data_IF_574350252186
#
_entry.id   IF_574350252186
#
_cell.length_a   1.000
_cell.length_b   1.000
_cell.length_c   1.000
_cell.angle_alpha   90.00
_cell.angle_beta   90.00
_cell.angle_gamma   90.00
#
_symmetry.space_group_name_H-M   'P 1'
#
loop_
_entity.id
_entity.type
_entity.pdbx_description
1 polymer ?
#
# COMPACT_ATOMS: atom_id res chain seq x y z
N UNK A 1 -17.90 36.58 -22.94
CA UNK A 1 -18.49 36.10 -21.32
C UNK A 1 -17.22 35.71 -20.39
N UNK A 2 -16.51 34.87 -20.86
CA UNK A 2 -15.48 34.37 -19.80
C UNK A 2 -14.37 35.72 -19.22
N UNK A 3 -13.77 36.63 -20.08
CA UNK A 3 -13.55 38.14 -20.53
C UNK A 3 -13.96 38.94 -19.03
N UNK A 4 -15.07 38.66 -18.32
CA UNK A 4 -16.06 40.15 -18.03
C UNK A 4 -15.92 38.96 -16.65
N UNK A 5 -15.40 37.55 -16.42
CA UNK A 5 -15.12 37.09 -14.70
C UNK A 5 -14.04 37.37 -13.97
N UNK A 6 -14.15 37.02 -12.85
CA UNK A 6 -13.04 36.83 -11.96
C UNK A 6 -12.28 35.80 -12.66
N UNK A 7 -10.50 35.54 -12.71
CA UNK A 7 -9.89 34.88 -12.49
C UNK A 7 -10.45 33.30 -12.24
N UNK A 8 -10.73 33.34 -11.05
CA UNK A 8 -10.57 32.11 -10.10
C UNK A 8 -12.63 31.56 -10.85
N UNK A 9 -13.44 32.37 -11.09
CA UNK A 9 -14.35 32.08 -11.11
C UNK A 9 -14.44 31.32 -13.24
N UNK A 10 -14.01 31.76 -13.90
CA UNK A 10 -13.22 31.64 -15.03
C UNK A 10 -12.53 30.44 -15.14
N UNK A 11 -11.51 30.05 -14.16
CA UNK A 11 -10.46 28.66 -13.76
C UNK A 11 -11.72 27.94 -13.11
N UNK A 12 -12.51 28.01 -12.59
CA UNK A 12 -13.34 26.82 -11.99
C UNK A 12 -14.36 26.60 -13.25
N UNK A 13 -14.85 27.19 -14.04
CA UNK A 13 -15.83 26.81 -14.84
C UNK A 13 -14.94 26.21 -16.19
N UNK A 14 -13.65 26.34 -16.35
CA UNK A 14 -12.97 25.57 -17.34
C UNK A 14 -12.57 24.26 -16.82
N UNK A 15 -12.75 24.26 -15.20
CA UNK A 15 -12.27 22.67 -14.79
C UNK A 15 -13.52 21.59 -15.02
N UNK A 16 -14.94 22.34 -15.29
CA UNK A 16 -15.76 21.45 -15.73
C UNK A 16 -15.93 20.82 -17.26
N UNK A 17 -14.87 21.76 -18.32
CA UNK A 17 -14.57 21.31 -19.46
C UNK A 17 -13.64 19.95 -19.68
N UNK A 18 -14.12 19.42 -20.70
CA UNK A 18 -13.10 18.54 -21.04
C UNK A 18 -12.03 19.05 -21.92
N UNK A 19 -10.71 18.64 -22.47
CA UNK A 19 -9.85 19.12 -22.68
C UNK A 19 -10.20 19.01 -24.69
N UNK A 20 -10.99 18.13 -25.29
CA UNK A 20 -11.56 18.57 -26.63
C UNK A 20 -11.96 19.74 -26.39
N UNK A 21 -12.79 20.30 -25.38
CA UNK A 21 -13.48 21.24 -25.28
C UNK A 21 -12.65 23.04 -25.35
N UNK A 22 -11.55 22.33 -24.42
CA UNK A 22 -11.12 23.46 -24.07
C UNK A 22 -9.98 23.58 -25.68
N UNK A 23 -9.60 22.91 -26.13
CA UNK A 23 -9.13 22.92 -27.68
C UNK A 23 -9.71 23.70 -28.62
N UNK A 24 -11.17 23.64 -28.50
CA UNK A 24 -11.97 24.51 -28.81
C UNK A 24 -12.10 26.00 -28.77
N UNK A 25 -11.87 26.33 -27.70
CA UNK A 25 -12.35 27.65 -27.04
C UNK A 25 -10.64 28.33 -27.44
N UNK A 26 -9.61 27.55 -27.74
CA UNK A 26 -8.08 27.97 -28.17
C UNK A 26 -8.90 28.79 -29.61
N UNK A 27 -9.87 28.26 -30.63
CA UNK A 27 -10.04 28.51 -32.01
C UNK A 27 -11.18 29.53 -31.96
N UNK A 28 -11.75 30.01 -30.94
CA UNK A 28 -13.14 31.17 -30.70
C UNK A 28 -12.17 32.61 -31.11
N UNK A 29 -11.58 33.39 -29.55
CA UNK A 29 -10.83 34.50 -30.42
C UNK A 29 -9.44 34.32 -29.99
N UNK A 30 -8.62 35.55 -30.02
CA UNK A 30 -7.57 35.79 -29.77
C UNK A 30 -7.57 35.86 -28.19
N UNK A 31 -8.18 36.78 -27.59
CA UNK A 31 -8.49 37.14 -26.07
C UNK A 31 -8.36 35.36 -25.32
N UNK A 32 -9.27 35.05 -25.67
CA UNK A 32 -9.43 33.75 -25.02
C UNK A 32 -8.08 32.54 -25.50
N UNK A 33 -7.69 32.93 -26.51
CA UNK A 33 -6.43 31.72 -26.60
C UNK A 33 -5.40 32.77 -25.91
N UNK A 34 -5.00 33.91 -25.19
CA UNK A 34 -4.33 34.67 -24.64
C UNK A 34 -4.39 34.27 -23.14
N UNK A 35 -5.77 34.66 -23.00
CA UNK A 35 -6.14 33.88 -21.73
C UNK A 35 -5.74 32.44 -21.30
N UNK A 36 -6.08 31.61 -22.00
CA UNK A 36 -6.04 29.74 -22.05
C UNK A 36 -4.16 29.72 -22.05
N UNK A 37 -3.07 30.94 -22.53
CA UNK A 37 -1.84 30.27 -22.62
C UNK A 37 -1.33 31.33 -21.32
N UNK A 38 -1.54 32.18 -20.98
CA UNK A 38 -1.02 32.80 -19.85
C UNK A 38 -1.71 32.11 -18.52
N UNK A 39 -2.79 31.26 -18.69
CA UNK A 39 -3.33 29.87 -17.53
C UNK A 39 -3.25 29.09 -17.54
N UNK A 40 -1.94 28.52 -18.61
CA UNK A 40 -2.42 26.75 -19.09
C UNK A 40 -2.00 25.84 -17.96
N UNK A 41 -0.26 26.43 -17.34
CA UNK A 41 -0.12 25.45 -16.20
C UNK A 41 -1.58 25.08 -14.63
N UNK A 42 -2.08 26.31 -14.99
CA UNK A 42 -3.58 26.10 -13.49
C UNK A 42 -4.67 25.40 -14.54
N UNK A 43 -4.78 25.61 -15.84
CA UNK A 43 -5.64 25.07 -16.42
C UNK A 43 -5.32 23.19 -15.98
N UNK A 44 -4.53 22.89 -16.46
CA UNK A 44 -3.61 21.69 -16.69
C UNK A 44 -3.62 20.84 -14.78
N UNK A 45 -3.11 21.92 -14.00
CA UNK A 45 -3.06 21.05 -12.56
C UNK A 45 -4.01 20.47 -12.23
N UNK A 46 -5.48 21.67 -12.41
CA UNK A 46 -6.83 21.30 -12.25
C UNK A 46 -7.33 19.91 -12.93
N UNK A 47 -7.09 20.10 -14.15
CA UNK A 47 -7.19 18.08 -14.52
C UNK A 47 -6.78 17.25 -14.23
N UNK A 48 -5.45 17.94 -14.03
CA UNK A 48 -4.58 16.40 -13.37
C UNK A 48 -4.90 15.66 -11.96
N UNK A 49 -5.28 17.13 -11.02
CA UNK A 49 -6.52 16.25 -9.90
C UNK A 49 -7.64 16.17 -9.64
N UNK A 50 -8.82 16.55 -11.07
CA UNK A 50 -9.96 16.17 -11.50
C UNK A 50 -9.72 14.80 -11.91
N UNK A 51 -8.59 14.62 -12.51
CA UNK A 51 -8.88 12.83 -12.98
C UNK A 51 -7.89 12.33 -11.79
N UNK A 52 -7.89 12.45 -11.18
CA UNK A 52 -6.77 11.69 -9.74
C UNK A 52 -5.67 11.31 -9.54
N UNK A 53 -4.74 11.69 -10.83
CA UNK A 53 -3.59 11.61 -10.95
C UNK A 53 -2.55 12.18 -9.91
N UNK A 54 -3.00 13.42 -9.13
CA UNK A 54 -2.01 14.43 -8.23
C UNK A 54 -3.19 14.69 -7.27
N UNK A 55 -2.62 14.65 -5.60
CA UNK A 55 -3.52 14.65 -4.41
C UNK A 55 -3.25 16.43 -4.80
N UNK A 56 -4.83 16.92 -4.42
CA UNK A 56 -5.00 18.09 -3.97
C UNK A 56 -4.31 18.80 -3.39
N UNK A 57 -3.88 20.17 -3.87
CA UNK A 57 -2.54 20.75 -3.19
C UNK A 57 -1.30 20.74 -3.60
N UNK A 58 -0.79 19.16 -4.24
CA UNK A 58 0.15 18.85 -4.33
C UNK A 58 0.90 19.90 -5.54
N UNK A 59 2.02 20.36 -5.47
CA UNK A 59 2.97 21.27 -6.73
C UNK A 59 3.59 20.18 -7.97
N UNK A 60 3.96 20.69 -9.04
CA UNK A 60 4.79 20.01 -9.91
C UNK A 60 6.04 19.41 -9.47
N UNK A 61 6.58 20.60 -8.85
CA UNK A 61 8.19 20.22 -8.39
C UNK A 61 7.62 19.13 -6.93
N UNK A 62 7.37 19.40 -6.38
CA UNK A 62 6.94 18.24 -5.52
C UNK A 62 6.82 16.86 -5.91
N UNK A 63 5.88 16.95 -7.13
CA UNK A 63 5.41 15.16 -7.69
C UNK A 63 6.58 14.95 -8.34
N UNK A 64 7.63 15.72 -9.06
CA UNK A 64 8.64 15.37 -9.39
C UNK A 64 9.83 14.96 -8.74
N UNK A 65 9.81 15.70 -7.32
CA UNK A 65 10.80 15.04 -6.42
C UNK A 65 10.49 13.67 -5.79
N UNK A 66 8.42 13.55 -6.00
CA UNK A 66 8.54 12.08 -5.11
C UNK A 66 8.68 10.74 -6.55
N UNK A 67 8.70 11.28 -7.40
CA UNK A 67 8.65 10.13 -9.03
C UNK A 67 9.85 10.42 -9.85
N UNK A 68 11.19 10.89 -9.39
CA UNK A 68 12.18 11.43 -10.27
C UNK A 68 11.92 11.03 -11.64
N UNK A 69 12.14 9.25 -11.84
CA UNK A 69 12.48 9.00 -12.63
C UNK A 69 11.25 8.55 -13.73
N UNK A 70 10.21 8.44 -13.13
CA UNK A 70 8.35 8.24 -14.57
C UNK A 70 8.64 9.93 -14.97
N UNK A 71 8.58 11.17 -14.09
CA UNK A 71 8.37 12.50 -14.39
C UNK A 71 9.59 12.86 -14.65
N UNK A 72 10.95 12.16 -15.20
CA UNK A 72 11.92 12.78 -15.90
C UNK A 72 11.90 13.35 -17.38
N UNK A 73 12.20 14.50 -17.19
CA UNK A 73 11.76 15.91 -18.45
C UNK A 73 10.37 16.61 -18.50
N UNK A 74 9.54 16.22 -17.27
CA UNK A 74 8.74 16.86 -17.18
C UNK A 74 8.70 18.38 -16.55
N UNK A 75 8.56 18.95 -17.45
CA UNK A 75 8.25 20.51 -16.76
C UNK A 75 6.91 21.59 -16.15
N UNK A 76 5.74 21.03 -17.11
CA UNK A 76 4.53 21.69 -17.40
C UNK A 76 4.11 20.76 -16.74
N UNK A 77 2.78 21.06 -16.26
CA UNK A 77 1.19 20.38 -16.08
C UNK A 77 0.66 19.60 -17.46
N UNK A 78 1.17 20.40 -18.61
CA UNK A 78 0.32 20.08 -19.76
C UNK A 78 1.69 18.43 -20.60
N UNK A 79 3.06 18.63 -19.82
CA UNK A 79 3.53 17.72 -20.42
C UNK A 79 3.46 16.57 -19.43
N UNK A 80 3.43 16.81 -18.55
CA UNK A 80 2.38 15.36 -17.26
C UNK A 80 1.59 14.97 -18.28
N UNK A 81 -0.09 15.67 -18.61
CA UNK A 81 -0.96 15.48 -18.73
C UNK A 81 -0.67 14.78 -20.65
N UNK A 82 -0.22 15.28 -20.72
CA UNK A 82 0.29 14.58 -22.84
C UNK A 82 1.39 13.10 -22.45
N UNK A 83 1.94 13.12 -21.20
CA UNK A 83 2.82 11.29 -20.77
C UNK A 83 1.22 10.79 -20.54
N UNK A 84 0.31 11.31 -19.95
CA UNK A 84 -0.42 10.38 -19.35
C UNK A 84 -1.65 10.29 -20.50
N UNK A 85 -2.03 11.10 -21.07
CA UNK A 85 -2.74 10.64 -21.89
C UNK A 85 -2.49 9.40 -23.55
N UNK A 86 -0.96 10.02 -23.45
CA UNK A 86 -0.52 8.52 -24.30
C UNK A 86 -0.39 7.17 -23.51
N UNK A 87 -0.08 7.03 -21.90
CA UNK A 87 -0.11 6.03 -21.55
C UNK A 87 -1.89 5.57 -21.41
N UNK A 88 -2.46 6.18 -20.69
CA UNK A 88 -3.72 5.55 -20.95
C UNK A 88 -4.50 5.20 -22.14
N UNK A 89 -4.21 5.77 -23.40
CA UNK A 89 -4.09 5.52 -25.34
C UNK A 89 -3.35 4.28 -25.28
N UNK A 90 -1.77 4.06 -24.57
CA UNK A 90 -1.51 2.39 -24.86
C UNK A 90 -2.31 1.66 -23.85
N UNK A 91 -2.53 1.87 -22.68
CA UNK A 91 -3.28 0.71 -21.78
C UNK A 91 -5.07 0.78 -22.20
N UNK A 92 -5.13 1.47 -23.05
CA UNK A 92 -6.81 1.51 -24.34
C UNK A 92 -6.38 0.01 -25.34
N UNK A 93 -4.93 -0.25 -25.46
CA UNK A 93 -5.12 -1.05 -26.74
C UNK A 93 -5.30 0.02 -27.90
N UNK A 94 -4.71 1.11 -27.89
CA UNK A 94 -5.16 2.08 -29.20
C UNK A 94 -3.44 2.83 -29.17
N UNK A 95 -2.51 2.59 -28.71
CA UNK A 95 -1.74 2.61 -28.98
C UNK A 95 -0.55 1.65 -29.19
N UNK A 96 1.08 2.01 -29.51
CA UNK A 96 1.65 1.31 -30.09
C UNK A 96 2.68 0.57 -29.14
N UNK A 97 2.49 0.00 -28.35
CA UNK A 97 3.45 -0.62 -27.34
C UNK A 97 4.57 -1.50 -27.93
N UNK A 98 5.90 -1.41 -27.60
CA UNK A 98 6.74 -2.18 -27.64
C UNK A 98 6.55 -3.75 -26.85
N UNK A 99 6.31 -4.64 -27.35
CA UNK A 99 6.27 -5.54 -26.59
C UNK A 99 7.56 -6.14 -26.45
N UNK A 100 8.04 -6.55 -25.08
CA UNK A 100 9.46 -6.86 -24.96
C UNK A 100 9.49 -7.02 -23.52
N UNK A 101 10.76 -8.36 -23.57
CA UNK A 101 10.92 -8.98 -21.74
C UNK A 101 12.07 -7.81 -21.25
N UNK A 102 12.04 -6.85 -20.45
CA UNK A 102 13.17 -6.72 -20.06
C UNK A 102 14.02 -7.29 -19.37
N UNK A 103 13.84 -8.91 -19.00
CA UNK A 103 14.77 -9.72 -18.23
C UNK A 103 14.43 -10.83 -19.05
N UNK A 104 15.81 -11.53 -19.59
CA UNK A 104 15.47 -12.67 -19.84
C UNK A 104 16.39 -13.68 -19.12
N UNK A 105 15.15 -14.41 -17.93
CA UNK A 105 15.46 -15.65 -17.41
C UNK A 105 16.03 -16.87 -17.95
N UNK A 106 16.00 -17.06 -19.13
CA UNK A 106 16.09 -18.39 -19.69
C UNK A 106 15.15 -18.87 -19.78
N UNK A 107 15.20 -20.53 -19.95
CA UNK A 107 14.09 -21.24 -19.86
C UNK A 107 13.47 -21.68 -18.11
N UNK A 108 14.24 -21.17 -17.39
CA UNK A 108 13.80 -20.92 -15.79
C UNK A 108 12.68 -20.60 -15.69
N UNK A 109 11.51 -21.37 -15.07
CA UNK A 109 10.13 -20.67 -14.73
C UNK A 109 10.29 -19.26 -13.54
N UNK A 110 10.07 -18.54 -13.79
CA UNK A 110 9.98 -17.40 -12.65
C UNK A 110 8.60 -17.68 -12.17
N UNK A 111 9.09 -18.11 -10.45
CA UNK A 111 7.66 -18.05 -9.41
C UNK A 111 6.91 -17.36 -8.44
N UNK A 112 7.49 -16.09 -8.98
CA UNK A 112 7.46 -15.38 -7.72
C UNK A 112 8.53 -13.59 -8.23
N UNK A 113 7.39 -12.46 -8.64
CA UNK A 113 8.52 -11.38 -8.73
C UNK A 113 8.12 -10.49 -8.07
N UNK A 114 8.26 -9.31 -7.65
CA UNK A 114 8.23 -8.10 -7.18
C UNK A 114 9.06 -7.28 -7.98
N UNK A 115 8.27 -6.01 -8.21
CA UNK A 115 9.15 -4.78 -8.78
C UNK A 115 9.06 -3.49 -7.37
N UNK A 116 10.40 -3.00 -6.94
CA UNK A 116 10.85 -2.06 -6.56
C UNK A 116 10.51 -0.71 -7.70
N UNK A 117 9.01 0.03 -7.48
CA UNK A 117 9.25 0.68 -8.19
C UNK A 117 10.36 2.17 -8.10
N UNK A 118 10.57 2.20 -6.33
CA UNK A 118 11.77 3.63 -5.77
C UNK A 118 13.03 3.39 -6.48
N UNK A 119 13.58 2.26 -6.43
CA UNK A 119 14.77 1.82 -6.88
C UNK A 119 14.79 1.57 -8.46
N UNK A 120 14.21 1.37 -9.14
CA UNK A 120 13.72 0.70 -10.47
C UNK A 120 14.59 -0.69 -10.30
N UNK A 121 13.80 -1.49 -9.65
CA UNK A 121 14.57 -3.15 -9.57
C UNK A 121 13.39 -4.29 -9.66
N UNK A 122 13.81 -4.88 -10.16
CA UNK A 122 12.83 -6.52 -10.16
C UNK A 122 13.37 -7.48 -9.42
N UNK A 123 12.78 -7.87 -8.45
CA UNK A 123 13.19 -8.70 -7.69
C UNK A 123 12.40 -10.50 -8.35
N UNK A 124 12.94 -11.60 -8.30
CA UNK A 124 12.43 -12.81 -8.90
C UNK A 124 12.91 -13.64 -8.29
N UNK A 125 12.40 -14.96 -8.08
CA UNK A 125 12.50 -16.19 -7.33
C UNK A 125 12.25 -16.56 -8.54
N UNK A 126 13.69 -17.42 -9.03
CA UNK A 126 14.01 -18.45 -9.93
C UNK A 126 13.50 -19.92 -9.90
N UNK A 127 12.77 -20.79 -10.44
CA UNK A 127 12.89 -22.13 -10.38
C UNK A 127 14.06 -22.93 -10.47
N UNK A 128 15.48 -22.97 -10.63
CA UNK A 128 16.90 -23.40 -10.44
C UNK A 128 16.70 -23.89 -9.52
N UNK A 129 17.37 -25.23 -9.20
CA UNK A 129 17.68 -25.70 -8.24
C UNK A 129 18.75 -25.28 -7.84
N UNK A 130 19.31 -24.99 -6.81
CA UNK A 130 18.74 -24.42 -5.53
C UNK A 130 17.73 -23.04 -6.14
N UNK A 131 16.52 -22.58 -5.65
CA UNK A 131 15.29 -21.46 -5.87
C UNK A 131 16.36 -20.50 -5.19
N UNK A 132 16.83 -19.15 -6.39
CA UNK A 132 17.24 -18.23 -6.62
C UNK A 132 16.50 -16.58 -6.19
N UNK A 133 16.75 -16.24 -5.56
CA UNK A 133 16.61 -14.78 -5.72
C UNK A 133 17.22 -14.02 -6.20
N UNK A 134 17.09 -13.06 -7.12
CA UNK A 134 17.60 -12.40 -8.12
C UNK A 134 17.18 -10.83 -7.92
N UNK A 135 18.03 -10.04 -8.06
CA UNK A 135 17.41 -8.23 -7.77
C UNK A 135 17.91 -7.88 -9.12
N UNK A 136 17.26 -7.52 -10.57
CA UNK A 136 18.27 -7.04 -11.36
C UNK A 136 17.14 -5.41 -11.55
N UNK A 137 18.24 -4.54 -12.41
CA UNK A 137 17.64 -3.37 -12.81
C UNK A 137 16.40 -3.76 -13.88
N UNK A 138 15.66 -2.72 -13.67
CA UNK A 138 14.31 -2.62 -14.95
C UNK A 138 14.39 -2.45 -15.96
N UNK A 139 15.48 -1.08 -16.27
CA UNK A 139 16.19 -1.19 -17.61
C UNK A 139 16.81 -1.58 -18.25
N UNK A 140 17.62 -2.13 -17.83
CA UNK A 140 18.74 -3.02 -18.68
C UNK A 140 18.89 -4.30 -18.50
N UNK A 141 18.28 -5.15 -17.69
CA UNK A 141 18.24 -6.32 -16.82
C UNK A 141 19.19 -6.84 -15.85
N UNK A 142 20.80 -5.76 -15.61
CA UNK A 142 21.57 -6.17 -15.19
C UNK A 142 21.31 -6.52 -13.85
N UNK A 143 21.97 -7.85 -13.39
CA UNK A 143 22.23 -8.45 -12.07
C UNK A 143 22.94 -7.62 -11.20
N UNK A 144 22.03 -7.20 -9.95
CA UNK A 144 22.64 -6.50 -9.05
C UNK A 144 23.17 -6.99 -7.48
N UNK A 145 22.25 -8.18 -7.36
CA UNK A 145 22.43 -9.14 -6.38
C UNK A 145 21.62 -10.34 -6.32
N UNK A 146 22.37 -11.41 -5.99
CA UNK A 146 21.48 -12.75 -5.85
C UNK A 146 21.47 -13.53 -4.64
N UNK A 147 20.42 -14.12 -4.20
CA UNK A 147 20.50 -15.05 -2.99
C UNK A 147 19.75 -16.50 -2.96
N UNK A 148 20.87 -17.58 -3.08
CA UNK A 148 20.68 -18.92 -3.08
C UNK A 148 19.44 -19.39 -2.02
N UNK A 149 18.80 -20.67 -1.81
CA UNK A 149 18.05 -20.78 -1.18
C UNK A 149 16.17 -20.33 -0.85
N UNK A 150 16.43 -19.43 -1.45
CA UNK A 150 15.11 -18.36 -0.99
C UNK A 150 13.73 -19.42 -1.43
N UNK A 151 12.63 -19.11 -0.38
CA UNK A 151 11.27 -19.72 -1.10
C UNK A 151 10.14 -18.76 -1.11
N UNK A 152 10.24 -17.69 -0.16
CA UNK A 152 9.75 -16.75 0.03
C UNK A 152 10.34 -15.01 -0.27
N UNK A 153 10.06 -13.85 -0.28
CA UNK A 153 10.57 -12.52 -0.47
C UNK A 153 9.58 -11.35 -0.21
N UNK A 154 9.77 -10.94 0.60
CA UNK A 154 8.39 -9.52 0.90
C UNK A 154 9.10 -8.56 0.84
N UNK A 155 9.18 -7.85 -0.42
CA UNK A 155 10.17 -6.17 0.18
C UNK A 155 9.27 -4.78 0.62
N UNK A 156 9.68 -3.95 1.36
CA UNK A 156 9.10 -3.13 1.30
C UNK A 156 10.01 -1.70 2.00
N UNK A 157 9.50 -0.63 1.37
CA UNK A 157 10.76 0.02 1.52
C UNK A 157 11.91 -0.20 1.06
N UNK A 158 13.19 0.17 2.18
CA UNK A 158 14.24 -0.32 1.97
C UNK A 158 14.62 -1.31 2.45
N UNK A 159 13.22 -2.47 3.43
CA UNK A 159 13.50 -3.78 3.62
C UNK A 159 13.01 -4.80 3.48
N UNK A 160 13.64 -5.66 3.24
CA UNK A 160 13.61 -6.97 2.57
C UNK A 160 13.59 -8.19 3.67
N UNK A 161 12.42 -9.00 3.82
CA UNK A 161 11.76 -10.16 4.60
C UNK A 161 12.26 -11.45 3.82
N UNK A 162 13.02 -12.40 3.79
CA UNK A 162 13.52 -13.48 2.81
C UNK A 162 13.41 -14.90 4.00
N UNK A 163 12.63 -15.89 3.21
CA UNK A 163 12.47 -16.67 4.44
C UNK A 163 13.28 -17.73 3.43
N UNK A 164 13.67 -18.69 3.42
CA UNK A 164 14.70 -19.48 3.56
C UNK A 164 15.36 -21.31 3.67
N UNK A 165 15.88 -21.83 3.94
CA UNK A 165 16.41 -22.64 4.45
C UNK A 165 16.52 -22.85 6.14
N UNK A 166 16.26 -21.66 6.52
CA UNK A 166 16.56 -21.63 7.87
C UNK A 166 15.37 -21.74 8.77
N UNK A 167 14.78 -22.14 9.87
CA UNK A 167 14.02 -22.13 10.89
C UNK A 167 13.75 -20.42 11.28
N UNK A 168 12.96 -19.86 10.27
CA UNK A 168 12.73 -18.21 10.54
C UNK A 168 13.01 -17.08 9.52
N UNK A 169 13.22 -15.89 9.32
CA UNK A 169 13.06 -14.74 8.55
C UNK A 169 14.37 -14.03 8.40
N UNK A 170 15.03 -14.14 7.63
CA UNK A 170 16.44 -13.13 7.18
C UNK A 170 15.48 -11.78 7.02
N UNK A 171 16.05 -10.54 7.46
CA UNK A 171 15.67 -9.19 7.67
C UNK A 171 17.33 -8.94 6.73
N UNK A 172 16.86 -8.18 5.29
CA UNK A 172 17.80 -7.39 4.61
C UNK A 172 17.64 -6.09 4.68
N UNK A 173 18.50 -5.43 4.21
CA UNK A 173 18.36 -3.45 4.06
C UNK A 173 19.18 -3.29 3.18
N UNK A 174 18.74 -2.18 2.32
CA UNK A 174 19.03 -1.63 1.46
C UNK A 174 20.07 -0.90 1.91
N UNK A 175 21.34 -1.10 1.53
CA UNK A 175 22.41 0.29 1.87
C UNK A 175 22.70 1.06 0.25
N UNK A 176 22.63 2.23 0.56
CA UNK A 176 23.14 3.34 0.07
C UNK A 176 25.06 3.03 -0.06
N UNK A 177 25.71 2.51 -1.47
CA UNK A 177 26.81 2.67 -1.16
C UNK A 177 27.45 3.98 -1.12
N UNK A 178 27.58 4.62 0.25
CA UNK A 178 28.60 5.41 0.27
C UNK A 178 29.67 4.66 0.39
N UNK A 179 30.81 4.34 -0.35
CA UNK A 179 31.94 3.39 -0.31
C UNK A 179 32.85 3.59 1.20
N UNK A 180 32.55 4.79 1.69
CA UNK A 180 33.26 5.25 3.41
C UNK A 180 32.50 4.67 4.29
N UNK A 181 31.31 4.63 4.03
CA UNK A 181 30.24 4.57 5.57
C UNK A 181 30.71 2.84 5.60
N UNK A 182 31.26 2.29 6.39
CA UNK A 182 30.87 1.11 6.98
C UNK A 182 29.81 1.24 7.86
N UNK A 183 29.09 -0.18 7.20
CA UNK A 183 27.54 -0.13 7.22
C UNK A 183 27.67 -0.65 9.07
N UNK A 184 27.54 -0.05 10.27
CA UNK A 184 27.36 -0.23 11.09
C UNK A 184 26.14 -0.35 11.33
N UNK A 185 25.61 -1.42 11.34
CA UNK A 185 24.84 -2.13 11.82
C UNK A 185 24.03 -1.14 13.00
N UNK A 186 22.91 -0.73 12.99
CA UNK A 186 22.59 -0.17 13.93
C UNK A 186 22.52 -0.90 15.33
N UNK A 187 21.96 -2.06 15.68
CA UNK A 187 22.27 -2.80 16.41
C UNK A 187 23.67 -3.00 16.98
N UNK A 188 23.37 -1.92 18.28
CA UNK A 188 24.63 -1.88 18.84
C UNK A 188 24.72 -3.29 19.89
N UNK A 189 24.12 -4.06 20.22
CA UNK A 189 24.35 -4.98 20.65
C UNK A 189 23.49 -5.81 19.14
N UNK A 190 24.28 -6.96 18.71
CA UNK A 190 23.65 -8.26 17.73
C UNK A 190 22.61 -8.37 19.22
N UNK A 191 21.54 -8.31 18.72
CA UNK A 191 20.69 -9.01 19.39
C UNK A 191 21.18 -11.01 19.12
N UNK A 192 20.78 -11.40 20.02
CA UNK A 192 21.45 -12.75 20.20
C UNK A 192 21.36 -13.80 19.15
N UNK A 193 20.55 -13.17 18.13
CA UNK A 193 20.27 -13.76 16.52
C UNK A 193 21.08 -13.53 15.81
N UNK A 194 22.53 -13.49 16.18
CA UNK A 194 24.09 -13.41 15.77
C UNK A 194 24.25 -13.51 14.47
N UNK A 195 24.37 -12.72 13.19
CA UNK A 195 24.78 -12.74 11.81
C UNK A 195 26.38 -13.82 11.78
N UNK A 196 25.93 -15.08 10.52
CA UNK A 196 26.07 -16.15 10.30
C UNK A 196 27.66 -15.26 9.20
N UNK A 197 28.46 -15.44 9.47
CA UNK A 197 29.66 -15.48 8.70
C UNK A 197 29.72 -15.63 6.83
N UNK A 198 28.95 -16.80 6.39
CA UNK A 198 28.46 -16.68 5.66
C UNK A 198 27.32 -15.81 4.85
N UNK A 199 26.67 -15.43 5.86
CA UNK A 199 25.80 -14.20 5.57
C UNK A 199 26.36 -12.96 5.63
N UNK A 200 27.23 -12.65 5.75
CA UNK A 200 27.92 -11.67 5.56
C UNK A 200 28.98 -11.58 4.21
N UNK A 201 29.40 -13.07 3.87
CA UNK A 201 29.86 -13.34 2.23
C UNK A 201 28.37 -12.94 1.09
N UNK A 202 27.49 -13.65 1.47
CA UNK A 202 26.32 -13.40 0.66
C UNK A 202 26.04 -11.96 0.62
N UNK A 203 26.03 -10.92 1.67
CA UNK A 203 26.05 -9.43 1.07
C UNK A 203 26.67 -9.11 0.04
N UNK A 204 27.68 -9.18 0.06
CA UNK A 204 28.60 -9.19 -1.08
C UNK A 204 28.39 -9.47 -2.62
N UNK A 205 27.95 -8.07 -3.36
CA UNK A 205 27.32 -8.38 -4.64
C UNK A 205 28.30 -9.18 -5.40
N UNK A 206 27.18 -9.96 -6.52
CA UNK A 206 27.52 -11.13 -7.27
C UNK A 206 28.53 -11.05 -8.21
N UNK A 207 28.33 -9.31 -9.28
CA UNK A 207 28.65 -9.28 -10.46
C UNK A 207 28.51 -7.92 -10.86
N UNK A 208 28.22 -6.56 -10.12
CA UNK A 208 28.02 -5.57 -10.74
C UNK A 208 29.23 -4.72 -11.15
N UNK A 209 29.83 -3.96 -11.79
CA UNK A 209 30.47 -2.69 -11.26
C UNK A 209 30.42 -1.84 -10.67
N UNK A 210 31.80 -1.03 -9.51
CA UNK A 210 31.12 -0.12 -8.98
C UNK A 210 30.25 0.59 -9.86
N UNK A 211 30.11 1.28 -10.92
CA UNK A 211 29.25 2.77 -10.74
C UNK A 211 27.87 2.44 -10.80
N UNK A 212 27.69 1.00 -10.97
CA UNK A 212 25.75 0.64 -10.56
C UNK A 212 25.22 0.89 -9.15
N UNK A 213 26.43 0.02 -8.51
CA UNK A 213 26.26 -0.07 -6.93
C UNK A 213 25.87 1.31 -6.35
N UNK A 214 26.59 2.58 -7.12
CA UNK A 214 26.54 3.56 -6.99
C UNK A 214 25.10 4.54 -6.77
N UNK A 215 24.23 3.66 -8.02
CA UNK A 215 23.02 4.33 -7.87
C UNK A 215 22.23 3.90 -7.36
N UNK A 216 21.59 2.10 -7.12
CA UNK A 216 21.05 1.22 -7.00
C UNK A 216 21.15 0.86 -5.06
N UNK A 217 22.36 0.77 -4.82
CA UNK A 217 22.20 0.08 -3.68
C UNK A 217 22.70 -1.33 -3.60
N UNK A 218 22.79 -1.89 -2.43
CA UNK A 218 22.95 -2.99 -2.18
C UNK A 218 21.87 -3.66 -1.10
N UNK A 219 21.75 -5.19 -1.19
CA UNK A 219 21.49 -5.52 0.53
C UNK A 219 21.96 -6.14 1.15
N UNK A 220 22.02 -5.42 2.15
CA UNK A 220 22.79 -6.10 3.32
C UNK A 220 22.13 -6.75 4.79
N UNK A 221 22.82 -7.60 5.10
CA UNK A 221 21.98 -8.60 6.44
C UNK A 221 21.86 -7.49 7.11
N UNK A 222 20.14 -7.62 7.67
CA UNK A 222 20.12 -6.93 8.86
C UNK A 222 19.98 -7.31 10.23
N UNK A 223 18.91 -8.38 10.18
CA UNK A 223 18.94 -9.04 11.45
C UNK A 223 18.12 -10.17 10.98
N UNK A 224 17.78 -10.95 12.20
CA UNK A 224 17.02 -12.18 11.71
C UNK A 224 16.09 -12.48 12.74
N UNK A 225 14.47 -12.98 12.04
CA UNK A 225 13.98 -13.06 13.55
C UNK A 225 13.14 -14.44 13.27
N UNK A 226 13.29 -15.14 14.48
CA UNK A 226 13.53 -16.05 14.92
C UNK A 226 12.13 -17.01 16.07
N UNK A 227 11.46 -17.56 15.11
CA UNK A 227 10.51 -17.96 16.05
C UNK A 227 11.02 -19.27 17.23
N UNK A 228 10.13 -18.95 18.48
CA UNK A 228 10.33 -19.03 19.50
C UNK A 228 10.33 -20.58 19.69
N UNK A 229 9.51 -21.67 18.59
CA UNK A 229 9.50 -23.11 18.82
C UNK A 229 10.18 -23.64 17.52
N UNK A 230 10.64 -22.63 16.59
CA UNK A 230 11.60 -23.00 15.45
C UNK A 230 10.55 -23.40 14.29
N UNK A 231 9.12 -23.16 14.63
CA UNK A 231 8.15 -23.81 13.13
C UNK A 231 8.07 -22.22 12.87
N UNK A 232 7.48 -22.25 11.32
CA UNK A 232 7.43 -20.80 10.98
C UNK A 232 6.46 -20.23 11.86
N UNK A 233 6.47 -19.22 11.67
CA UNK A 233 5.31 -17.75 11.65
C UNK A 233 3.89 -18.00 11.22
N UNK A 234 3.27 -17.85 12.00
CA UNK A 234 1.13 -18.21 11.44
C UNK A 234 1.03 -17.58 10.57
N UNK A 235 1.39 -16.12 10.98
CA UNK A 235 1.00 -15.25 10.17
C UNK A 235 2.02 -13.98 10.13
N UNK A 236 2.32 -12.66 9.54
CA UNK A 236 3.19 -11.37 9.36
C UNK A 236 2.39 -10.60 8.57
N UNK A 237 2.73 -9.37 8.86
CA UNK A 237 2.52 -8.38 7.91
C UNK A 237 3.66 -7.17 8.33
N UNK A 238 3.72 -6.71 7.09
CA UNK A 238 5.24 -6.21 6.92
C UNK A 238 4.51 -4.72 5.82
N UNK A 239 4.99 -3.67 6.51
CA UNK A 239 4.66 -2.28 6.72
C UNK A 239 5.89 -1.04 6.94
N UNK A 240 6.48 -0.31 6.20
CA UNK A 240 8.05 0.54 5.88
C UNK A 240 9.05 -0.36 7.00
N UNK A 241 9.06 0.12 8.07
CA UNK A 241 10.05 -0.46 8.64
C UNK A 241 9.93 -1.39 10.26
N UNK A 242 8.33 -1.45 10.17
CA UNK A 242 7.74 -2.56 11.15
C UNK A 242 7.30 -3.48 10.82
N UNK A 243 7.06 -4.64 11.37
CA UNK A 243 7.13 -5.92 11.14
C UNK A 243 6.57 -6.48 12.25
N UNK A 244 4.88 -6.76 11.70
CA UNK A 244 4.33 -7.51 13.41
C UNK A 244 3.79 -9.24 12.71
N UNK A 245 4.95 -10.04 13.56
CA UNK A 245 4.63 -11.62 13.67
C UNK A 245 4.00 -12.21 14.47
N UNK A 246 3.28 -13.40 14.21
CA UNK A 246 2.67 -14.61 15.43
C UNK A 246 3.24 -15.61 15.10
N UNK A 247 3.74 -15.75 16.39
CA UNK A 247 4.14 -17.24 16.71
C UNK A 247 3.15 -18.58 16.90
N UNK A 248 3.35 -19.71 16.06
CA UNK A 248 2.78 -20.61 15.80
C UNK A 248 2.60 -21.08 17.83
N UNK A 249 3.45 -21.08 18.14
CA UNK A 249 3.37 -21.31 19.79
C UNK A 249 2.74 -20.22 20.52
N UNK A 250 2.92 -18.97 20.45
CA UNK A 250 1.90 -17.94 20.86
C UNK A 250 0.77 -17.40 20.11
N UNK A 251 -0.30 -17.84 19.56
CA UNK A 251 -1.23 -17.69 18.33
C UNK A 251 -1.98 -16.39 18.63
N UNK A 252 -2.07 -16.09 20.19
CA UNK A 252 -2.69 -14.93 20.74
C UNK A 252 -2.06 -14.08 21.04
N UNK A 253 -0.81 -13.76 20.69
CA UNK A 253 0.39 -12.65 20.64
C UNK A 253 1.04 -12.17 19.43
N UNK A 254 0.72 -11.03 19.23
CA UNK A 254 1.21 -10.00 17.96
C UNK A 254 2.59 -9.63 18.85
N UNK A 255 4.07 -10.07 17.94
CA UNK A 255 5.12 -9.35 18.37
C UNK A 255 5.14 -8.12 17.12
N UNK A 256 5.77 -6.80 17.36
CA UNK A 256 5.52 -5.74 16.64
C UNK A 256 7.60 -5.52 16.73
N UNK A 257 7.78 -5.71 15.57
CA UNK A 257 9.30 -5.29 15.85
C UNK A 257 9.35 -4.28 14.76
N UNK A 258 10.55 -3.01 15.30
CA UNK A 258 10.77 -2.11 14.45
C UNK A 258 12.29 -2.53 13.90
N UNK A 259 12.05 -2.79 12.53
CA UNK A 259 13.37 -3.28 12.34
C UNK A 259 14.70 -2.37 11.48
N UNK A 260 14.40 -1.37 11.80
CA UNK A 260 15.83 -0.06 11.44
C UNK A 260 16.30 -0.01 12.65
N UNK A 261 15.41 -0.15 14.17
CA UNK A 261 16.36 -0.71 15.19
C UNK A 261 16.76 -1.86 15.79
N UNK A 262 16.30 -2.63 14.70
CA UNK A 262 16.09 -4.30 15.12
C UNK A 262 15.52 -4.69 16.62
N UNK A 263 14.73 -3.72 16.94
CA UNK A 263 14.18 -3.67 18.54
C UNK A 263 12.51 -4.69 18.41
N UNK A 264 12.14 -5.15 19.37
CA UNK A 264 10.56 -5.72 19.80
C UNK A 264 10.11 -4.20 20.66
N UNK A 265 9.25 -3.44 19.38
CA UNK A 265 8.94 -2.20 20.40
C UNK A 265 7.37 -2.77 21.07
N UNK A 266 6.92 -3.73 20.89
CA UNK A 266 5.60 -3.98 21.74
C UNK A 266 5.37 -5.75 21.57
N UNK A 267 4.73 -6.12 22.46
CA UNK A 267 3.61 -7.40 22.38
C UNK A 267 2.69 -6.98 22.64
N UNK A 268 1.63 -7.63 21.78
CA UNK A 268 0.37 -7.20 22.29
C UNK A 268 -0.68 -8.97 22.90
N UNK A 269 -0.89 -9.08 23.51
CA UNK A 269 -1.68 -10.27 24.48
C UNK A 269 -3.06 -10.11 23.62
N UNK A 270 -3.36 -10.58 22.80
CA UNK A 270 -4.81 -10.22 22.14
C UNK A 270 -5.93 -10.91 23.48
N UNK A 271 -5.52 -12.29 23.72
CA UNK A 271 -6.45 -12.36 25.05
C UNK A 271 -6.79 -11.35 25.98
N UNK A 272 -5.46 -10.42 26.35
CA UNK A 272 -5.87 -9.62 27.31
C UNK A 272 -6.53 -8.77 26.95
N UNK A 273 -6.38 -8.06 25.73
CA UNK A 273 -6.78 -7.14 24.83
C UNK A 273 -8.24 -7.18 24.91
N UNK A 274 -8.91 -8.53 24.63
CA UNK A 274 -10.03 -8.60 24.42
C UNK A 274 -10.79 -8.47 25.34
N UNK A 275 -10.39 -9.86 26.54
CA UNK A 275 -10.76 -9.61 28.30
C UNK A 275 -11.35 -8.04 28.79
N UNK A 276 -10.04 -7.20 28.28
CA UNK A 276 -10.19 -5.89 29.16
C UNK A 276 -11.41 -4.75 28.15
N UNK A 277 -11.69 -5.33 27.22
CA UNK A 277 -12.14 -4.28 26.29
C UNK A 277 -14.34 -4.75 26.18
N UNK A 278 -14.05 -6.35 26.12
CA UNK A 278 -15.70 -7.00 25.75
C UNK A 278 -16.12 -6.88 27.21
N UNK A 279 -15.14 -7.48 28.58
CA UNK A 279 -15.54 -7.50 29.70
C UNK A 279 -16.02 -8.56 29.82
N UNK A 280 -15.91 -9.46 31.18
CA UNK A 280 -16.20 -10.60 31.70
C UNK A 280 -17.40 -11.05 31.85
N UNK A 281 -18.64 -10.66 31.71
CA UNK A 281 -19.66 -11.35 31.46
C UNK A 281 -20.11 -11.82 30.28
N UNK A 282 -19.15 -11.00 28.70
CA UNK A 282 -20.10 -11.51 27.73
C UNK A 282 -19.18 -12.11 26.63
N UNK A 283 -18.25 -12.71 27.45
CA UNK A 283 -17.04 -13.64 26.93
C UNK A 283 -17.61 -14.59 27.32
N UNK A 284 -18.55 -16.18 26.97
CA UNK A 284 -19.31 -16.74 27.14
C UNK A 284 -18.13 -17.82 25.92
N UNK A 285 -17.09 -17.84 25.25
CA UNK A 285 -16.56 -18.05 24.49
C UNK A 285 -15.09 -18.28 25.42
N UNK A 286 -13.76 -19.37 25.33
CA UNK A 286 -13.02 -19.99 26.13
C UNK A 286 -11.74 -18.78 25.16
N UNK A 287 -10.89 -18.19 25.33
CA UNK A 287 -9.99 -17.48 24.65
C UNK A 287 -9.57 -18.53 23.92
N UNK A 288 -8.93 -19.70 24.05
CA UNK A 288 -8.12 -20.57 23.26
C UNK A 288 -9.31 -20.89 22.31
N UNK A 289 -10.17 -20.78 21.83
CA UNK A 289 -10.81 -21.47 20.87
C UNK A 289 -10.72 -20.12 19.54
N UNK A 290 -10.16 -18.76 20.12
CA UNK A 290 -10.05 -17.96 18.62
C UNK A 290 -9.14 -18.40 17.64
N UNK A 291 -9.63 -18.25 16.31
CA UNK A 291 -9.35 -18.99 15.09
C UNK A 291 -8.16 -16.86 14.66
N UNK A 292 -7.33 -17.10 14.19
CA UNK A 292 -6.39 -15.41 13.73
C UNK A 292 -6.69 -16.06 12.26
N UNK A 293 -7.36 -15.16 11.61
CA UNK A 293 -7.98 -15.22 10.20
C UNK A 293 -6.59 -14.40 9.46
N UNK A 294 -6.22 -12.62 9.93
CA UNK A 294 -5.48 -11.97 9.57
C UNK A 294 -4.88 -10.97 10.67
N UNK A 295 -3.30 -10.38 10.05
CA UNK A 295 -3.10 -8.96 10.70
C UNK A 295 -2.79 -7.96 9.66
N UNK A 296 -3.13 -7.03 9.69
CA UNK A 296 -3.08 -5.84 9.14
C UNK A 296 -2.16 -4.73 9.72
N UNK A 297 -1.33 -4.14 9.46
CA UNK A 297 -0.71 -2.79 9.37
C UNK A 297 -0.61 -1.60 8.94
N UNK A 298 -1.15 -0.50 9.62
CA UNK A 298 -1.42 0.79 9.39
C UNK A 298 0.08 1.49 9.89
N UNK A 299 0.25 2.97 9.67
CA UNK A 299 1.35 3.82 10.17
C UNK A 299 0.96 4.00 11.60
N UNK A 300 -0.19 3.96 12.12
CA UNK A 300 -0.78 4.23 13.15
C UNK A 300 -1.37 3.13 14.04
N UNK A 301 -1.95 2.17 13.49
CA UNK A 301 -2.93 0.74 14.22
C UNK A 301 -2.25 -0.11 13.26
N UNK A 302 -2.37 -1.42 14.53
CA UNK A 302 -2.71 -2.92 14.11
C UNK A 302 -4.06 -3.25 14.12
N UNK A 303 -4.15 -4.01 13.30
CA UNK A 303 -5.53 -4.69 12.81
C UNK A 303 -5.20 -6.15 13.43
N UNK A 304 -6.13 -6.72 14.15
CA UNK A 304 -6.15 -7.87 14.16
C UNK A 304 -7.53 -8.81 14.04
N UNK A 305 -8.03 -9.25 12.88
CA UNK A 305 -9.11 -10.17 12.74
C UNK A 305 -8.83 -11.94 12.87
N UNK A 306 -9.92 -12.05 13.56
CA UNK A 306 -10.52 -13.52 14.09
C UNK A 306 -11.64 -13.94 13.28
N UNK A 307 -11.72 -14.71 13.59
CA UNK A 307 -13.12 -15.76 13.14
C UNK A 307 -14.36 -14.53 13.74
N UNK A 308 -14.31 -13.84 14.87
CA UNK A 308 -16.00 -13.13 15.53
C UNK A 308 -15.64 -12.28 15.95
N UNK A 309 -14.49 -11.48 15.87
CA UNK A 309 -13.74 -10.16 16.26
C UNK A 309 -12.66 -9.91 15.18
N UNK A 310 -13.15 -8.02 15.30
CA UNK A 310 -11.81 -7.68 14.64
C UNK A 310 -11.19 -6.48 15.57
N UNK A 311 -10.19 -6.52 15.65
CA UNK A 311 -9.36 -5.65 17.03
C UNK A 311 -8.13 -4.94 16.78
N UNK A 312 -8.71 -3.77 16.79
CA UNK A 312 -7.73 -2.48 16.43
C UNK A 312 -6.95 -1.77 17.52
N UNK A 313 -5.58 -2.16 17.37
CA UNK A 313 -4.97 -1.39 18.52
C UNK A 313 -3.79 -0.33 17.82
N UNK A 314 -3.87 0.83 18.64
CA UNK A 314 -2.77 2.01 18.41
C UNK A 314 -1.77 1.60 18.83
N UNK A 315 -0.59 2.01 17.69
CA UNK A 315 0.95 1.93 17.99
C UNK A 315 1.48 2.85 18.18
N UNK A 316 0.78 4.17 19.28
CA UNK A 316 1.45 4.59 20.06
C UNK A 316 1.52 4.39 21.44
N UNK A 317 2.51 4.57 22.52
CA UNK A 317 3.44 4.02 23.05
C UNK A 317 2.40 4.23 24.52
N UNK A 318 1.45 4.80 24.98
CA UNK A 318 0.20 5.05 25.98
C UNK A 318 -0.82 5.05 25.24
N UNK A 319 -1.18 3.89 24.96
CA UNK A 319 -2.34 4.05 24.17
C UNK A 319 -3.80 4.50 25.51
N UNK A 320 -4.20 5.41 25.01
CA UNK A 320 -5.44 6.04 26.50
C UNK A 320 -6.29 5.08 26.33
N UNK A 321 -6.85 4.86 28.04
CA UNK A 321 -7.40 3.89 28.26
C UNK A 321 -9.21 4.07 27.37
N UNK A 322 -9.08 3.10 26.76
CA UNK A 322 -10.66 3.07 25.74
C UNK A 322 -9.97 3.65 23.95
N UNK A 323 -8.83 3.46 23.95
CA UNK A 323 -8.21 4.09 22.32
C UNK A 323 -8.30 2.16 21.79
N UNK A 324 -8.22 1.42 22.21
CA UNK A 324 -8.32 0.39 21.82
C UNK A 324 -9.80 -0.27 21.63
N UNK A 325 -9.88 -0.70 19.85
CA UNK A 325 -11.50 -0.74 19.65
C UNK A 325 -11.66 -2.36 19.12
N UNK A 326 -12.74 -3.27 19.78
CA UNK A 326 -12.92 -4.47 19.64
C UNK A 326 -14.24 -4.56 18.98
N UNK A 327 -14.33 -4.81 18.26
CA UNK A 327 -15.63 -5.11 17.15
C UNK A 327 -15.74 -6.85 17.33
N UNK A 328 -16.96 -6.85 17.42
CA UNK A 328 -17.24 -8.35 17.85
C UNK A 328 -18.87 -8.39 17.14
N UNK A 329 -19.19 -10.01 16.86
CA UNK A 329 -20.20 -10.17 16.16
C UNK A 329 -21.34 -10.17 17.35
N UNK A 330 -20.78 -10.24 18.67
CA UNK A 330 -22.30 -9.88 19.80
C UNK A 330 -22.23 -8.70 19.94
N UNK A 331 -21.49 -7.71 19.74
CA UNK A 331 -21.34 -7.05 20.18
C UNK A 331 -21.25 -5.55 18.86
N UNK A 332 -22.56 -5.54 17.60
CA UNK A 332 -22.79 -4.85 17.20
C UNK A 332 -23.83 -3.62 18.00
N UNK A 333 -23.58 -3.05 19.01
CA UNK A 333 -24.35 -2.55 19.33
C UNK A 333 -25.80 -1.97 18.74
N UNK A 334 -27.24 -1.97 18.67
CA UNK A 334 -28.29 -1.15 18.01
C UNK A 334 -27.90 0.00 17.44
N UNK A 335 -27.10 0.78 17.91
CA UNK A 335 -26.81 1.65 18.02
C UNK A 335 -25.28 1.93 17.19
N UNK A 336 -24.54 1.29 17.42
CA UNK A 336 -22.90 1.21 16.16
C UNK A 336 -23.80 0.48 14.40
N UNK A 337 -25.05 -0.31 14.85
CA UNK A 337 -25.54 -0.53 13.36
C UNK A 337 -26.20 0.97 13.14
N UNK A 338 -26.22 1.74 13.55
CA UNK A 338 -26.66 3.19 13.22
C UNK A 338 -25.55 4.18 13.02
N UNK A 339 -24.80 4.16 13.95
CA UNK A 339 -23.42 5.24 13.59
C UNK A 339 -21.79 4.40 13.50
N UNK A 340 -21.99 3.73 13.06
CA UNK A 340 -20.42 2.93 12.89
C UNK A 340 -20.28 3.42 11.62
N UNK A 341 -19.14 3.61 10.85
CA UNK A 341 -18.79 3.68 9.62
C UNK A 341 -19.41 2.36 8.46
N UNK A 342 -20.27 2.73 7.52
CA UNK A 342 -21.49 1.58 6.93
C UNK A 342 -20.37 1.35 5.74
N UNK A 343 -19.75 0.22 5.22
CA UNK A 343 -19.66 0.01 4.01
C UNK A 343 -21.17 -0.15 3.18
N UNK A 344 -21.35 -0.09 2.38
CA UNK A 344 -22.51 0.08 1.33
C UNK A 344 -22.20 -0.19 0.01
N UNK A 345 -22.44 -1.49 -0.28
CA UNK A 345 -22.23 -1.71 -1.90
C UNK A 345 -23.63 -0.82 -2.28
N UNK A 346 -22.42 0.10 -3.26
CA UNK A 346 -23.30 0.77 -4.15
C UNK A 346 -24.42 -0.02 -5.15
N UNK A 347 -25.59 -0.76 -4.86
CA UNK A 347 -25.93 -1.45 -6.51
C UNK A 347 -26.64 -0.45 -7.22
N UNK A 348 -25.70 0.07 -8.07
CA UNK A 348 -25.77 0.83 -9.29
C UNK A 348 -26.17 -0.37 -10.24
N UNK A 349 -27.59 -1.11 -10.18
CA UNK A 349 -27.55 -2.02 -11.88
C UNK A 349 -28.49 -0.98 -12.52
N UNK A 350 -27.71 -0.14 -12.95
CA UNK A 350 -27.86 1.11 -14.24
C UNK A 350 -27.25 0.08 -15.53
N UNK A 351 -28.73 -0.24 -16.00
CA UNK A 351 -28.97 -0.55 -17.65
C UNK A 351 -28.64 0.62 -18.22
N UNK A 352 -27.47 0.80 -19.19
CA UNK A 352 -27.07 1.34 -20.36
C UNK A 352 -26.97 2.91 -20.45
N UNK A 353 -25.73 3.33 -20.66
CA UNK A 353 -25.86 4.96 -21.48
C UNK A 353 -26.16 6.12 -21.00
N UNK A 354 -25.24 6.63 -19.70
CA UNK A 354 -25.27 8.07 -20.03
C UNK A 354 -24.46 8.11 -18.50
N UNK A 355 -22.94 8.35 -18.11
CA UNK A 355 -22.43 8.95 -16.81
C UNK A 355 -22.56 10.22 -16.92
N UNK A 356 -23.71 10.40 -15.68
CA UNK A 356 -23.87 11.97 -15.10
C UNK A 356 -22.81 11.44 -13.93
N UNK A 357 -21.90 12.22 -13.50
CA UNK A 357 -21.19 12.01 -12.25
C UNK A 357 -22.39 12.83 -11.17
N UNK A 358 -22.76 12.21 -9.87
CA UNK A 358 -23.27 12.78 -9.02
C UNK A 358 -22.26 12.97 -8.07
N UNK A 359 -22.09 14.56 -7.74
CA UNK A 359 -21.10 14.72 -6.93
C UNK A 359 -21.34 14.54 -5.49
N UNK A 360 -20.70 13.37 -5.04
CA UNK A 360 -21.32 13.26 -3.57
C UNK A 360 -20.40 13.89 -2.38
N UNK A 361 -20.93 13.78 -1.55
CA UNK A 361 -20.46 14.86 -0.32
C UNK A 361 -19.15 14.76 0.34
N UNK A 362 -18.55 15.62 0.70
CA UNK A 362 -16.92 15.36 1.13
C UNK A 362 -17.07 14.42 2.65
N UNK A 363 -17.96 14.18 3.04
CA UNK A 363 -17.66 13.04 4.15
C UNK A 363 -17.53 11.54 4.08
N UNK A 364 -17.67 10.85 2.59
CA UNK A 364 -18.08 9.63 2.41
C UNK A 364 -16.78 9.15 1.04
N UNK A 365 -15.92 8.25 1.66
CA UNK A 365 -14.68 7.62 0.97
C UNK A 365 -15.19 6.56 0.12
N UNK A 366 -14.56 6.60 -1.10
CA UNK A 366 -15.49 5.72 -1.82
C UNK A 366 -14.12 4.87 -2.67
N UNK A 367 -14.13 3.33 -2.29
CA UNK A 367 -13.42 2.35 -2.39
C UNK A 367 -13.97 1.48 -3.76
N UNK A 368 -13.15 1.32 -4.52
CA UNK A 368 -13.72 0.21 -5.83
C UNK A 368 -12.43 -0.90 -6.07
N UNK A 369 -12.82 -1.91 -5.59
CA UNK A 369 -11.91 -3.48 -5.28
C UNK A 369 -11.86 -3.79 -6.74
N UNK A 370 -11.51 -4.24 -7.46
CA UNK A 370 -10.98 -5.32 -8.46
C UNK A 370 -11.73 -6.58 -7.78
N UNK A 371 -13.27 -6.65 -8.38
CA UNK A 371 -13.66 -8.25 -8.20
C UNK A 371 -13.21 -8.99 -9.54
N UNK A 372 -13.41 -10.35 -10.01
CA UNK A 372 -13.14 -10.99 -10.71
C UNK A 372 -13.53 -11.04 -12.32
N UNK A 373 -13.38 -11.14 -13.04
CA UNK A 373 -14.00 -10.73 -14.21
C UNK A 373 -14.05 -9.73 -14.49
N UNK A 374 -12.83 -8.52 -14.18
CA UNK A 374 -13.12 -7.38 -14.81
C UNK A 374 -14.63 -6.61 -13.82
N UNK A 375 -14.96 -7.14 -12.95
CA UNK A 375 -16.03 -6.53 -12.65
C UNK A 375 -15.17 -5.23 -11.09
N UNK A 376 -15.78 -4.09 -11.24
CA UNK A 376 -15.56 -3.43 -10.16
C UNK A 376 -16.60 -3.51 -9.31
N UNK A 377 -16.36 -3.74 -7.89
CA UNK A 377 -16.84 -3.80 -6.58
C UNK A 377 -16.62 -2.54 -6.06
N UNK A 378 -17.72 -1.10 -5.86
CA UNK A 378 -17.41 -0.22 -5.59
C UNK A 378 -18.50 -0.26 -4.04
N UNK A 379 -17.64 0.37 -2.85
CA UNK A 379 -18.02 0.27 -1.53
C UNK A 379 -18.15 1.57 -1.18
N UNK A 380 -18.81 2.35 -0.72
CA UNK A 380 -18.78 3.44 -0.12
C UNK A 380 -19.29 3.31 1.56
N UNK A 381 -17.61 4.31 2.04
CA UNK A 381 -18.12 4.46 3.62
C UNK A 381 -18.42 5.48 4.29
N UNK A 382 -19.67 4.87 4.94
CA UNK A 382 -20.30 6.52 5.00
C UNK A 382 -19.90 6.44 6.42
N UNK A 383 -19.30 7.48 7.02
CA UNK A 383 -19.09 8.24 8.15
C UNK A 383 -20.36 8.64 8.68
N UNK A 384 -20.98 7.90 10.04
CA UNK A 384 -22.34 8.58 10.64
C UNK A 384 -22.64 9.74 10.37
N UNK A 385 -23.81 10.12 9.75
CA UNK A 385 -23.94 11.88 9.87
C UNK A 385 -24.74 11.96 11.70
N UNK A 386 -24.43 12.67 12.04
CA UNK A 386 -24.50 12.76 13.83
C UNK A 386 -26.41 13.84 13.43
N UNK A 387 -26.67 14.27 12.05
CA UNK A 387 -28.17 14.72 11.90
C UNK A 387 -29.41 13.59 11.61
N UNK A 388 -30.08 12.96 13.11
CA UNK A 388 -31.15 12.89 12.98
C UNK A 388 -31.80 12.47 11.85
N UNK A 389 -31.93 11.04 11.11
CA UNK A 389 -32.73 10.25 10.53
C UNK A 389 -32.91 9.00 10.36
N UNK A 390 -34.13 8.84 10.60
CA UNK A 390 -34.64 7.80 11.11
C UNK A 390 -35.15 6.63 9.56
N UNK A 391 -33.92 5.87 9.74
CA UNK A 391 -33.83 4.78 8.62
C UNK A 391 -34.31 3.34 9.56
N UNK A 392 -35.16 2.58 8.52
CA UNK A 392 -36.04 0.87 8.49
C UNK A 392 -34.65 0.39 9.08
N UNK A 393 -34.91 -0.65 9.88
CA UNK A 393 -34.32 -2.08 10.28
C UNK A 393 -33.41 -2.86 8.98
N UNK A 394 -34.39 -3.04 7.68
CA UNK A 394 -34.34 -4.08 7.03
C UNK A 394 -33.04 -3.78 6.16
N UNK A 395 -32.81 -3.01 5.81
CA UNK A 395 -31.57 -2.50 4.93
C UNK A 395 -30.24 -2.56 5.69
N UNK A 396 -30.12 -3.12 7.12
CA UNK A 396 -28.71 -3.69 7.41
C UNK A 396 -28.20 -4.97 7.71
N UNK A 397 -27.25 -5.78 7.22
CA UNK A 397 -26.66 -6.87 7.35
C UNK A 397 -27.28 -8.20 7.67
N UNK A 398 -27.12 -8.95 6.90
CA UNK A 398 -27.42 -10.56 7.09
C UNK A 398 -26.34 -11.22 7.97
N UNK A 399 -26.28 -11.94 9.30
CA UNK A 399 -25.64 -12.65 9.78
C UNK A 399 -25.04 -13.97 8.37
N UNK A 400 -23.39 -13.94 8.66
CA UNK A 400 -23.38 -14.86 7.88
C UNK A 400 -22.37 -13.95 6.78
N UNK A 401 -21.63 -13.01 6.42
CA UNK A 401 -20.74 -12.47 6.19
C UNK A 401 -19.28 -12.87 7.01
N UNK A 402 -18.58 -13.66 6.54
CA UNK A 402 -17.49 -14.17 6.68
C UNK A 402 -16.51 -13.19 6.52
N UNK A 403 -15.56 -12.51 7.44
CA UNK A 403 -14.47 -11.95 7.81
C UNK A 403 -13.81 -12.12 6.49
N UNK A 404 -13.43 -11.42 5.09
CA UNK A 404 -12.57 -12.08 4.06
C UNK A 404 -11.06 -11.12 5.05
N UNK A 405 -10.09 -11.59 3.93
CA UNK A 405 -8.63 -10.75 4.06
C UNK A 405 -8.87 -9.15 4.00
N UNK A 406 -9.01 -8.85 2.92
CA UNK A 406 -9.82 -7.60 1.37
C UNK A 406 -10.74 -6.57 2.81
N UNK A 407 -11.27 -7.37 3.70
CA UNK A 407 -12.49 -6.55 4.66
C UNK A 407 -11.08 -5.82 5.70
N UNK A 408 -10.31 -6.05 6.32
CA UNK A 408 -9.09 -6.02 6.78
C UNK A 408 -8.27 -5.05 6.45
N UNK A 409 -8.02 -5.22 5.35
CA UNK A 409 -7.13 -4.20 4.87
C UNK A 409 -7.77 -3.04 4.34
N UNK A 410 -9.26 -3.14 4.06
CA UNK A 410 -9.80 -1.95 3.93
C UNK A 410 -10.52 -1.15 4.72
N UNK A 411 -10.51 -1.75 6.30
CA UNK A 411 -10.62 -1.32 7.05
C UNK A 411 -9.08 -0.58 7.71
N UNK A 412 -8.17 -1.14 7.77
CA UNK A 412 -6.92 0.09 7.61
C UNK A 412 -6.89 0.84 7.19
N UNK A 413 -7.25 0.70 5.51
CA UNK A 413 -6.97 2.38 4.64
C UNK A 413 -7.96 3.25 5.47
N UNK A 414 -9.39 2.98 5.90
CA UNK A 414 -9.85 4.14 6.60
C UNK A 414 -9.63 5.11 8.25
N UNK A 415 -8.12 4.58 8.51
CA UNK A 415 -7.29 4.78 9.70
C UNK A 415 -6.47 5.20 9.60
#
# INVERSE_FOLDING_TARGET
MFLSLSLDITLHILSYLTLPDIAKLYRLCCHTRRFLCDNEDAIYHQFAVRLHFVPQGCGLGELIAKNPVWLKDVKTWKDLYERWVVLNHNWSGRGTVTQGGYLWYGSDDVRYFKVDEQDQTVLAITATEPLTLTVRDIEDGTLFWCLEGVTKVELTDRFMLVWGRRQGVEIWRRANYAPHEKVRSSLRELSTLSVLPSQLQQSTPAFAPETIWAKRGVYVFHGFLRPTVGLPFLTYRFKGSLAAVVDTSEMHTVKLYNLEEGALVRSFDLNTIIHQNIGTQELRVEPASFVLLDIDLSTDHLCVAFDWALVVVPLEDAPAAGSVIVFSDRRAPLDVRRSGPRLVRSEDRGTSKSATCSVLDRKNKVFTIPSGAGSQETFTVALPNTSGTNLTPEDAWRPGAEWSPCFVSGMVSLW
#
